data_IF_338086321343
#
_entry.id   IF_338086321343
#
_cell.length_a   1.000
_cell.length_b   1.000
_cell.length_c   1.000
_cell.angle_alpha   90.00
_cell.angle_beta   90.00
_cell.angle_gamma   90.00
#
_symmetry.space_group_name_H-M   'P 1'
#
loop_
_entity.id
_entity.type
_entity.pdbx_description
1 polymer ?
#
# COMPACT_ATOMS: atom_id res chain seq x y z
N UNK A 1 -8.78 -10.52 23.22
CA UNK A 1 -7.86 -10.82 22.54
C UNK A 1 -7.62 -12.94 22.54
N UNK A 2 -7.75 -12.88 23.37
CA UNK A 2 -8.20 -15.02 23.20
C UNK A 2 -9.48 -15.33 22.36
N UNK A 3 -10.56 -15.18 22.21
CA UNK A 3 -11.55 -15.17 21.47
C UNK A 3 -11.19 -15.20 20.49
N UNK A 4 -10.53 -14.09 19.89
CA UNK A 4 -9.98 -14.13 18.17
C UNK A 4 -9.09 -15.29 18.22
N UNK A 5 -8.17 -15.57 19.12
CA UNK A 5 -6.99 -16.68 18.74
C UNK A 5 -7.50 -18.06 18.60
N UNK A 6 -8.55 -18.60 18.83
CA UNK A 6 -9.02 -19.40 19.19
C UNK A 6 -10.06 -20.17 17.89
N UNK A 7 -10.32 -18.75 17.05
CA UNK A 7 -11.47 -19.02 16.33
C UNK A 7 -10.61 -19.65 15.05
N UNK A 8 -11.09 -20.45 14.07
CA UNK A 8 -10.04 -21.08 12.88
C UNK A 8 -9.72 -19.88 11.70
N UNK A 9 -8.41 -20.38 11.11
CA UNK A 9 -8.34 -19.50 9.97
C UNK A 9 -9.14 -18.84 8.96
N UNK A 10 -10.04 -18.30 8.96
CA UNK A 10 -11.08 -17.66 8.08
C UNK A 10 -10.59 -16.52 7.35
N UNK A 11 -10.99 -16.29 5.79
CA UNK A 11 -11.06 -14.90 5.73
C UNK A 11 -11.88 -13.80 6.19
N UNK A 12 -12.73 -14.44 7.03
CA UNK A 12 -14.10 -13.19 7.58
C UNK A 12 -13.30 -12.71 9.14
N UNK A 13 -12.32 -14.05 9.92
CA UNK A 13 -11.59 -13.82 10.92
C UNK A 13 -10.43 -12.43 10.28
N UNK A 14 -9.93 -13.33 9.68
CA UNK A 14 -8.88 -12.03 9.13
C UNK A 14 -9.38 -10.50 8.73
N UNK A 15 -10.43 -10.20 7.84
CA UNK A 15 -11.61 -9.43 7.93
C UNK A 15 -11.59 -8.61 9.24
N UNK A 16 -12.47 -9.15 9.99
CA UNK A 16 -12.62 -8.76 11.53
C UNK A 16 -11.10 -8.09 12.34
N UNK A 17 -9.66 -8.94 12.34
CA UNK A 17 -8.71 -8.76 13.15
C UNK A 17 -8.45 -7.33 12.49
N UNK A 18 -8.29 -7.02 10.91
CA UNK A 18 -8.32 -6.27 9.87
C UNK A 18 -9.00 -4.78 10.37
N UNK A 19 -10.06 -5.17 10.70
CA UNK A 19 -10.89 -3.73 11.21
C UNK A 19 -10.77 -3.36 12.16
N UNK A 20 -10.56 -3.94 13.69
CA UNK A 20 -10.11 -3.87 14.45
C UNK A 20 -8.56 -3.24 14.96
N UNK A 21 -7.74 -3.44 13.99
CA UNK A 21 -6.74 -2.89 13.84
C UNK A 21 -6.71 -0.91 13.54
N UNK A 22 -7.65 -0.90 12.35
CA UNK A 22 -8.16 0.23 11.50
C UNK A 22 -8.56 1.04 12.78
N UNK A 23 -9.75 0.73 13.45
CA UNK A 23 -10.21 1.13 14.81
C UNK A 23 -9.31 1.26 15.42
N UNK A 24 -8.01 0.87 16.20
CA UNK A 24 -7.03 1.40 16.96
C UNK A 24 -6.33 2.50 16.64
N UNK A 25 -5.91 2.36 15.53
CA UNK A 25 -5.46 3.61 14.61
C UNK A 25 -6.27 4.86 14.87
N UNK A 26 -7.78 4.92 14.84
CA UNK A 26 -8.24 5.64 14.46
C UNK A 26 -8.35 6.31 16.60
N UNK A 27 -8.29 5.56 17.21
CA UNK A 27 -8.71 5.80 18.47
C UNK A 27 -6.84 6.04 19.11
N UNK A 28 -6.00 6.24 18.15
CA UNK A 28 -4.48 6.83 18.65
C UNK A 28 -4.51 7.49 18.36
N UNK A 29 -5.40 8.86 17.46
CA UNK A 29 -5.31 10.06 17.29
C UNK A 29 -6.35 10.76 17.77
N UNK A 30 -7.29 9.96 18.52
CA UNK A 30 -8.31 10.33 19.76
C UNK A 30 -8.19 11.68 20.30
N UNK A 31 -8.89 12.90 20.30
CA UNK A 31 -9.21 13.89 21.74
C UNK A 31 -8.39 14.00 23.11
N UNK A 32 -8.36 12.66 23.41
CA UNK A 32 -8.38 12.09 25.02
C UNK A 32 -7.18 11.68 24.99
N UNK A 33 -5.79 12.19 25.45
CA UNK A 33 -4.79 11.12 25.57
C UNK A 33 -4.73 9.68 26.24
N UNK A 34 -5.68 10.11 27.38
CA UNK A 34 -5.85 8.34 27.74
C UNK A 34 -6.25 7.48 26.95
N UNK A 35 -7.24 7.88 26.13
CA UNK A 35 -7.38 6.53 25.41
C UNK A 35 -6.60 6.97 23.74
N UNK A 36 -5.85 7.50 23.43
CA UNK A 36 -4.32 7.35 22.67
C UNK A 36 -3.64 6.58 23.63
N UNK A 37 -2.92 6.84 24.81
CA UNK A 37 -2.09 5.61 25.40
C UNK A 37 -2.64 4.31 25.10
N UNK A 38 -3.89 4.32 25.66
CA UNK A 38 -4.75 2.83 25.66
C UNK A 38 -4.54 2.51 24.44
N UNK A 39 -4.85 2.98 23.26
CA UNK A 39 -5.03 2.11 22.28
C UNK A 39 -3.63 1.98 21.58
N UNK A 40 -2.19 2.64 22.10
CA UNK A 40 -1.04 2.80 21.39
C UNK A 40 -0.53 1.10 21.88
N UNK A 41 -0.92 1.15 23.46
CA UNK A 41 -0.76 -0.11 23.94
C UNK A 41 -1.51 -1.66 23.41
N UNK A 42 -2.59 -1.39 23.19
CA UNK A 42 -3.34 -2.37 22.37
C UNK A 42 -2.72 -2.16 20.86
N UNK A 43 -2.66 -1.12 20.40
CA UNK A 43 -1.84 -1.75 18.92
C UNK A 43 -0.34 -2.20 18.73
N UNK A 44 0.04 -2.17 19.92
CA UNK A 44 1.88 -3.06 20.33
C UNK A 44 1.14 -4.18 20.44
N UNK A 45 0.42 -4.89 21.59
CA UNK A 45 -0.07 -5.97 21.81
C UNK A 45 -0.65 -6.50 20.63
N UNK A 46 -1.43 -5.87 19.85
CA UNK A 46 -2.37 -6.30 18.98
C UNK A 46 -1.31 -6.90 17.57
N UNK A 47 0.18 -6.30 16.98
CA UNK A 47 0.85 -6.52 15.72
C UNK A 47 1.55 -7.83 17.07
N UNK A 48 1.63 -7.79 18.24
CA UNK A 48 2.84 -8.48 18.52
C UNK A 48 2.28 -10.10 18.70
N UNK A 49 0.81 -10.35 19.07
CA UNK A 49 0.22 -11.96 18.57
C UNK A 49 -0.34 -12.23 17.03
N UNK A 50 -0.38 -10.71 15.91
CA UNK A 50 -0.67 -11.23 14.70
C UNK A 50 0.32 -9.70 14.02
N UNK A 51 1.23 -10.61 13.69
CA UNK A 51 2.51 -10.09 13.62
C UNK A 51 2.46 -9.47 11.59
N UNK A 52 1.19 -10.01 10.63
CA UNK A 52 1.07 -10.42 9.74
C UNK A 52 0.41 -8.67 9.27
N UNK A 53 -0.62 -8.35 10.23
CA UNK A 53 -0.84 -6.95 10.19
C UNK A 53 -0.50 -5.96 10.43
N UNK A 54 1.11 -6.05 10.21
CA UNK A 54 2.37 -5.14 9.67
C UNK A 54 2.59 -4.94 8.64
N UNK A 55 1.72 -5.97 7.39
CA UNK A 55 2.13 -5.46 5.90
C UNK A 55 0.50 -5.68 5.56
N UNK A 56 -0.43 -5.87 6.15
CA UNK A 56 -2.06 -5.86 5.91
C UNK A 56 -1.96 -4.68 4.83
N UNK A 57 -2.27 -4.55 3.90
CA UNK A 57 -2.39 -3.65 2.34
C UNK A 57 -3.62 -2.53 2.78
N UNK A 58 -4.87 -3.22 3.98
CA UNK A 58 -5.71 -2.04 4.28
C UNK A 58 -5.42 -1.30 5.39
N UNK A 59 -4.52 -1.59 6.50
CA UNK A 59 -4.10 -1.74 7.46
C UNK A 59 -3.20 -0.22 7.03
N UNK A 60 -2.10 -0.59 6.61
CA UNK A 60 -1.25 0.67 6.31
C UNK A 60 -1.87 1.63 5.49
N UNK A 61 -2.90 1.54 4.17
CA UNK A 61 -3.77 2.23 3.79
C UNK A 61 -3.91 3.25 4.35
N UNK A 62 -4.76 2.66 5.73
CA UNK A 62 -5.83 3.08 6.63
C UNK A 62 -4.83 4.19 7.31
N UNK A 63 -3.60 3.56 7.93
CA UNK A 63 -2.49 4.55 8.44
C UNK A 63 -2.14 6.09 7.86
N UNK A 64 -1.84 5.51 6.09
CA UNK A 64 -1.57 6.53 5.45
C UNK A 64 -2.53 7.77 5.32
N UNK A 65 -3.53 7.46 5.10
CA UNK A 65 -5.30 7.74 5.19
C UNK A 65 -5.22 9.16 6.15
N UNK A 66 -5.04 8.33 7.50
CA UNK A 66 -5.39 8.77 8.56
C UNK A 66 -4.27 10.07 9.03
N UNK A 67 -3.29 9.84 8.55
CA UNK A 67 -1.50 10.89 8.34
C UNK A 67 -1.86 11.68 7.85
N UNK A 68 -2.90 11.70 6.57
CA UNK A 68 -3.22 12.64 5.54
C UNK A 68 -4.17 13.27 6.47
N UNK A 69 -5.13 12.76 6.69
CA UNK A 69 -6.34 14.01 7.45
C UNK A 69 -6.14 14.05 8.72
N UNK A 70 -4.98 13.93 9.67
CA UNK A 70 -4.84 14.91 10.67
C UNK A 70 -3.91 16.07 10.09
N UNK A 71 -2.87 15.86 8.78
CA UNK A 71 -2.13 16.89 8.23
C UNK A 71 -2.98 18.09 7.79
N UNK A 72 -4.16 18.06 6.92
CA UNK A 72 -5.04 18.18 6.65
C UNK A 72 -5.74 19.22 7.62
N UNK A 73 -6.04 18.52 8.68
CA UNK A 73 -6.51 19.47 9.74
C UNK A 73 -5.58 20.59 10.21
N UNK A 74 -4.46 21.09 10.23
CA UNK A 74 -3.80 21.72 10.65
C UNK A 74 -4.31 22.95 9.69
N UNK A 75 -4.69 22.70 8.66
CA UNK A 75 -5.20 24.24 7.37
C UNK A 75 -6.63 24.41 8.44
N UNK A 76 -7.32 24.33 8.81
CA UNK A 76 -8.66 24.53 9.35
C UNK A 76 -8.59 25.19 10.57
N UNK A 77 -9.48 26.00 10.15
CA UNK A 77 -9.66 27.49 11.20
C UNK A 77 -9.84 27.11 12.59
N UNK A 78 -8.96 27.14 13.67
CA UNK A 78 -8.96 27.40 15.23
C UNK A 78 -10.30 27.35 15.54
N UNK A 79 -10.77 28.82 14.89
CA UNK A 79 -12.22 29.57 16.05
C UNK A 79 -13.68 28.69 15.29
N UNK A 80 -13.73 27.77 14.15
CA UNK A 80 -14.84 27.15 14.13
C UNK A 80 -14.92 25.83 14.79
N UNK A 81 -15.77 25.47 15.32
CA UNK A 81 -16.06 24.03 15.48
C UNK A 81 -15.79 22.79 15.26
N UNK A 82 -14.45 22.05 16.39
CA UNK A 82 -14.26 20.94 15.53
C UNK A 82 -14.82 20.03 15.52
N UNK A 83 -14.50 19.81 13.81
CA UNK A 83 -15.13 18.90 13.02
C UNK A 83 -15.11 17.33 13.15
N UNK A 84 -15.39 16.34 13.02
CA UNK A 84 -15.70 14.86 12.58
C UNK A 84 -15.45 14.93 11.15
N UNK A 85 -14.30 14.36 10.80
CA UNK A 85 -13.50 14.17 9.90
C UNK A 85 -13.78 12.82 9.37
N UNK A 86 -14.23 12.37 8.39
CA UNK A 86 -14.53 10.69 7.86
C UNK A 86 -12.84 10.25 7.40
N UNK A 87 -12.64 9.06 7.79
CA UNK A 87 -11.42 8.51 7.46
C UNK A 87 -11.61 7.50 6.34
N UNK A 88 -11.07 7.74 4.98
CA UNK A 88 -11.60 7.48 4.22
C UNK A 88 -11.31 5.74 4.05
N UNK A 89 -12.00 5.20 3.03
CA UNK A 89 -12.38 3.35 2.73
C UNK A 89 -12.33 2.58 4.13
N UNK A 90 -12.86 3.44 5.52
CA UNK A 90 -13.59 2.96 6.72
C UNK A 90 -14.65 3.68 7.59
N UNK A 91 -15.37 3.28 8.04
CA UNK A 91 -17.13 3.54 8.65
C UNK A 91 -16.60 4.48 9.96
N UNK A 92 -15.52 4.89 10.66
CA UNK A 92 -14.89 5.43 11.47
C UNK A 92 -14.48 6.73 11.12
N UNK A 93 -14.83 7.51 12.25
CA UNK A 93 -14.60 9.31 11.82
C UNK A 93 -13.66 9.92 13.48
N UNK A 94 -12.84 10.60 12.85
CA UNK A 94 -11.97 11.58 13.77
C UNK A 94 -12.62 13.11 13.96
N UNK A 95 -12.43 13.07 15.39
CA UNK A 95 -12.67 14.20 15.81
C UNK A 95 -11.11 15.28 16.27
N UNK A 96 -11.07 16.06 15.24
CA UNK A 96 -10.22 16.93 15.42
C UNK A 96 -9.62 17.57 16.89
N UNK A 97 -8.50 18.03 17.45
CA UNK A 97 -8.21 18.51 18.07
C UNK A 97 -8.30 20.26 18.37
N UNK A 98 -8.78 20.59 19.17
CA UNK A 98 -9.42 22.39 19.06
C UNK A 98 -8.27 23.37 18.83
N UNK A 99 -7.34 22.88 19.26
CA UNK A 99 -5.83 24.08 19.78
C UNK A 99 -4.91 23.78 18.64
N UNK A 100 -4.35 24.14 18.05
CA UNK A 100 -3.37 23.83 16.71
C UNK A 100 -1.94 23.71 17.25
N UNK A 101 -1.53 23.95 18.38
CA UNK A 101 -0.37 23.07 18.78
C UNK A 101 -0.93 21.71 19.84
N UNK A 102 -2.08 21.38 19.99
CA UNK A 102 -2.30 19.94 19.77
C UNK A 102 -2.73 19.20 18.73
N UNK A 103 -2.84 19.57 17.85
CA UNK A 103 -3.31 19.26 16.17
C UNK A 103 -1.95 18.77 15.69
N UNK A 104 -0.78 19.58 15.82
CA UNK A 104 0.71 19.44 15.91
C UNK A 104 1.17 18.75 16.90
N UNK A 105 1.16 18.30 17.90
CA UNK A 105 1.42 17.14 18.35
C UNK A 105 1.00 15.70 17.92
N UNK A 106 -0.33 15.79 17.88
CA UNK A 106 -1.02 14.43 17.13
C UNK A 106 0.02 14.42 15.89
N UNK A 107 -0.46 15.20 14.85
CA UNK A 107 0.41 14.78 13.49
C UNK A 107 2.15 14.50 13.93
N UNK A 108 2.68 15.19 14.92
CA UNK A 108 3.71 14.34 15.29
C UNK A 108 3.85 13.02 16.03
N UNK A 109 2.78 12.93 16.56
CA UNK A 109 2.56 11.62 17.44
C UNK A 109 2.30 10.54 15.87
N UNK A 110 1.36 10.91 15.44
CA UNK A 110 0.82 9.82 14.04
C UNK A 110 2.13 9.77 13.52
N UNK A 111 2.69 10.63 12.51
CA UNK A 111 3.93 11.01 12.00
C UNK A 111 5.15 9.52 12.08
N UNK A 112 4.97 9.82 13.36
CA UNK A 112 6.09 9.05 14.46
C UNK A 112 5.78 7.56 14.29
N UNK A 113 4.42 7.48 15.09
CA UNK A 113 3.65 5.82 15.00
C UNK A 113 3.95 5.32 13.38
N UNK A 114 3.90 6.04 12.68
CA UNK A 114 3.16 5.61 11.13
C UNK A 114 4.84 4.89 10.54
N UNK A 115 5.68 5.93 10.81
CA UNK A 115 7.07 5.58 10.09
C UNK A 115 7.88 4.48 10.72
N UNK A 116 7.43 3.96 12.59
CA UNK A 116 7.96 3.09 13.09
C UNK A 116 7.33 1.80 12.45
N UNK A 117 5.89 1.52 12.22
CA UNK A 117 5.40 0.67 11.68
C UNK A 117 5.74 0.62 10.34
N UNK A 118 6.15 1.31 9.35
CA UNK A 118 6.38 1.11 8.28
C UNK A 118 7.96 0.35 8.04
N UNK A 119 8.59 0.93 9.26
CA UNK A 119 9.94 0.24 9.36
C UNK A 119 10.03 -1.17 9.88
N UNK A 120 8.98 -1.98 10.87
CA UNK A 120 8.97 -2.75 10.78
C UNK A 120 8.32 -3.74 9.88
N UNK A 121 6.87 -2.89 9.37
CA UNK A 121 6.85 -3.79 8.02
C UNK A 121 8.00 -4.25 7.18
N UNK A 122 8.76 -3.23 6.66
CA UNK A 122 9.61 -3.39 5.62
C UNK A 122 10.14 -4.09 5.85
N UNK A 123 10.88 -4.70 6.99
CA UNK A 123 11.97 -5.78 7.64
C UNK A 123 11.32 -6.54 7.52
N UNK A 124 9.84 -7.20 8.33
CA UNK A 124 9.46 -8.68 7.89
C UNK A 124 8.91 -9.33 6.66
N UNK A 125 8.15 -7.83 5.80
CA UNK A 125 7.81 -8.14 4.10
C UNK A 125 7.99 -7.22 3.20
N UNK A 126 9.27 -6.78 2.60
CA UNK A 126 9.70 -5.68 2.37
C UNK A 126 8.88 -5.60 0.88
N UNK A 127 8.68 -6.87 0.09
CA UNK A 127 8.08 -7.09 -1.40
C UNK A 127 6.48 -6.90 -1.25
N UNK A 128 5.95 -7.23 -0.15
CA UNK A 128 4.72 -7.22 -0.10
C UNK A 128 4.10 -5.43 -0.03
N UNK A 129 5.10 -5.25 1.53
CA UNK A 129 5.16 -3.65 1.64
C UNK A 129 5.04 -2.56 0.39
N UNK A 130 5.98 -3.06 0.11
CA UNK A 130 6.27 -2.03 -1.51
C UNK A 130 5.17 -1.95 -2.94
N UNK A 131 4.66 -3.80 -2.83
CA UNK A 131 4.00 -3.52 -3.80
C UNK A 131 1.72 -2.89 -3.36
N UNK A 132 1.74 -2.95 -1.82
CA UNK A 132 0.80 -2.26 -1.03
C UNK A 132 1.12 -0.36 -1.66
N UNK A 133 2.44 0.24 -1.10
CA UNK A 133 2.90 1.44 -1.12
C UNK A 133 2.55 1.97 -2.37
N UNK A 134 2.75 1.39 -3.47
CA UNK A 134 3.02 1.57 -5.20
C UNK A 134 1.35 1.76 -5.77
N UNK A 135 0.55 0.48 -5.09
CA UNK A 135 -0.94 0.63 -4.91
C UNK A 135 -1.17 1.99 -4.21
N UNK A 136 -1.22 2.24 -3.38
CA UNK A 136 -1.26 3.40 -2.86
C UNK A 136 -1.11 4.55 -3.56
N UNK A 137 -0.07 4.70 -3.82
CA UNK A 137 0.78 5.72 -5.01
C UNK A 137 -0.28 6.20 -6.62
N UNK A 138 -0.37 4.79 -7.11
CA UNK A 138 -1.12 4.58 -8.18
C UNK A 138 -2.64 4.95 -7.67
N UNK A 139 -3.55 4.64 -6.70
CA UNK A 139 -4.62 5.58 -6.39
C UNK A 139 -4.38 7.14 -6.00
N UNK A 140 -3.89 7.25 -5.46
CA UNK A 140 -3.59 9.05 -5.35
C UNK A 140 -3.30 9.79 -6.52
N UNK A 141 -2.85 8.98 -7.13
CA UNK A 141 -2.59 9.84 -8.93
C UNK A 141 -3.82 10.08 -9.39
N UNK A 142 -4.94 9.58 -9.12
CA UNK A 142 -6.24 9.92 -9.86
C UNK A 142 -6.98 11.64 -9.12
N UNK A 143 -6.51 11.41 -7.40
CA UNK A 143 -7.04 12.58 -6.97
C UNK A 143 -6.45 13.86 -7.12
N UNK A 144 -7.17 15.31 -7.39
CA UNK A 144 -6.05 16.41 -7.16
C UNK A 144 -5.36 16.85 -6.01
N UNK A 145 -5.51 16.16 -5.19
CA UNK A 145 -5.11 16.41 -3.59
C UNK A 145 -3.82 16.00 -4.20
N UNK A 146 -3.29 14.95 -5.07
CA UNK A 146 -1.84 14.41 -5.37
C UNK A 146 -1.01 14.93 -6.14
N UNK A 147 -1.33 15.88 -6.49
CA UNK A 147 -0.48 16.67 -7.51
C UNK A 147 0.04 18.28 -6.12
N UNK A 148 -0.59 18.12 -5.42
CA UNK A 148 -0.05 18.54 -4.04
C UNK A 148 0.20 18.09 -2.95
N UNK A 149 0.52 19.14 -1.57
CA UNK A 149 1.25 18.49 -0.85
C UNK A 149 0.30 17.26 0.28
N UNK A 150 0.53 16.07 -0.40
CA UNK A 150 -0.14 14.70 0.58
C UNK A 150 1.04 14.30 1.57
N UNK A 151 1.15 14.30 2.43
CA UNK A 151 1.63 13.96 3.70
C UNK A 151 1.67 12.50 3.66
N UNK A 152 0.49 11.86 3.39
CA UNK A 152 0.25 10.35 3.62
C UNK A 152 1.00 9.26 2.42
N UNK A 153 1.26 10.16 0.86
CA UNK A 153 1.82 9.87 0.03
C UNK A 153 3.74 10.40 -0.30
N UNK A 154 3.96 11.04 0.41
CA UNK A 154 5.06 11.66 0.88
C UNK A 154 6.01 10.78 1.66
N UNK A 155 4.92 10.16 2.48
CA UNK A 155 5.14 8.75 3.57
C UNK A 155 5.82 7.45 2.95
N UNK A 156 4.79 7.62 2.19
CA UNK A 156 4.29 6.01 1.60
C UNK A 156 5.88 6.27 0.55
N UNK A 157 5.84 7.44 0.04
CA UNK A 157 7.48 7.33 -0.92
C UNK A 157 8.63 7.32 -0.40
N UNK A 158 8.97 8.22 0.45
CA UNK A 158 9.84 8.38 1.54
C UNK A 158 10.31 6.98 1.76
N UNK A 159 9.29 6.31 2.66
CA UNK A 159 9.92 5.10 2.74
C UNK A 159 10.47 3.99 1.84
N UNK A 160 9.85 3.83 0.59
CA UNK A 160 10.11 2.65 -0.12
C UNK A 160 11.66 3.39 -0.61
N UNK A 161 11.49 4.93 -0.65
CA UNK A 161 13.02 5.07 -1.41
C UNK A 161 14.51 5.06 -0.39
N UNK A 162 13.90 5.21 1.40
CA UNK A 162 14.98 5.11 2.54
C UNK A 162 15.09 3.83 2.72
N UNK A 163 14.18 2.55 2.73
CA UNK A 163 14.00 1.45 3.03
C UNK A 163 14.79 0.44 1.83
N UNK A 164 14.70 1.12 0.62
CA UNK A 164 15.30 0.52 -0.34
C UNK A 164 16.73 -0.44 -0.21
N UNK A 165 17.42 0.07 1.43
CA UNK A 165 18.71 -0.54 0.86
C UNK A 165 19.04 -1.81 2.14
N UNK A 166 17.97 -2.10 2.73
CA UNK A 166 18.49 -2.92 4.10
C UNK A 166 18.25 -4.79 4.01
N UNK A 167 19.17 -4.76 2.83
CA UNK A 167 19.46 -6.48 2.81
C UNK A 167 19.80 -6.57 3.50
N UNK A 168 19.36 -6.92 4.74
CA UNK A 168 19.87 -8.40 6.15
C UNK A 168 19.89 -9.20 4.74
N UNK A 169 21.71 -9.36 4.48
CA UNK A 169 21.95 -10.71 3.69
C UNK A 169 21.76 -10.98 2.08
N UNK A 170 22.30 -9.87 1.68
CA UNK A 170 22.67 -10.26 0.17
C UNK A 170 24.50 -10.97 0.14
N UNK A 171 24.69 -12.15 0.52
CA UNK A 171 26.18 -12.75 0.03
C UNK A 171 26.88 -12.27 -0.69
N UNK A 172 27.69 -11.51 -1.00
CA UNK A 172 29.23 -11.77 -1.91
C UNK A 172 30.58 -10.92 -1.31
N UNK A 173 31.12 -11.96 -0.84
CA UNK A 173 32.63 -11.86 -0.78
C UNK A 173 33.20 -10.96 -0.38
N UNK A 174 32.70 -9.41 0.30
CA UNK A 174 32.95 -8.40 0.57
C UNK A 174 32.48 -7.68 2.18
N UNK A 175 33.42 -8.35 3.32
CA UNK A 175 33.15 -7.81 4.21
C UNK A 175 32.22 -6.40 4.78
N UNK A 176 31.53 -6.12 5.96
CA UNK A 176 30.71 -5.14 6.60
C UNK A 176 31.56 -4.19 6.22
N UNK A 177 32.75 -3.93 6.49
CA UNK A 177 33.60 -2.27 5.81
C UNK A 177 33.75 -1.70 5.32
N UNK A 178 33.29 -2.75 3.82
CA UNK A 178 33.33 -1.59 2.48
C UNK A 178 32.12 -2.03 1.93
N UNK A 179 31.19 -1.44 2.69
CA UNK A 179 29.35 -1.57 2.05
C UNK A 179 29.13 0.18 2.60
N UNK A 180 29.57 0.74 3.39
CA UNK A 180 29.85 2.45 4.07
C UNK A 180 30.42 2.97 3.05
N UNK A 181 31.58 2.82 2.30
CA UNK A 181 32.25 3.61 1.18
C UNK A 181 31.62 3.67 -0.33
N UNK A 182 30.77 3.27 -0.64
CA UNK A 182 29.79 3.27 -1.45
C UNK A 182 28.76 3.83 -0.65
N UNK A 183 28.22 4.63 -2.30
CA UNK A 183 26.93 5.69 -2.36
C UNK A 183 25.73 4.91 -2.20
N UNK A 184 24.74 5.62 -1.63
CA UNK A 184 23.41 4.76 -1.33
C UNK A 184 22.66 4.45 -2.27
N UNK A 185 23.13 4.67 -3.82
CA UNK A 185 22.50 4.36 -5.24
C UNK A 185 23.35 2.92 -5.74
N UNK A 186 24.16 2.27 -5.37
CA UNK A 186 24.55 1.04 -5.06
C UNK A 186 23.77 0.28 -4.57
N UNK A 187 23.09 0.23 -3.50
CA UNK A 187 23.10 -0.69 -2.33
C UNK A 187 21.17 -0.10 -2.99
N UNK A 188 20.41 0.54 -3.12
CA UNK A 188 19.21 1.08 -3.15
C UNK A 188 18.24 0.15 -4.04
N UNK A 189 17.26 -0.40 -3.98
CA UNK A 189 16.16 -0.61 -5.09
C UNK A 189 15.26 -0.10 -5.17
N UNK A 190 15.47 1.55 -4.87
CA UNK A 190 14.75 2.83 -5.64
C UNK A 190 14.62 2.66 -7.27
N UNK A 191 15.42 1.88 -7.55
CA UNK A 191 15.48 1.98 -9.47
C UNK A 191 14.43 0.70 -9.67
N UNK A 192 13.96 -0.49 -8.98
CA UNK A 192 13.37 -1.55 -8.82
C UNK A 192 12.05 -1.05 -8.81
N UNK A 193 11.62 -0.34 -7.78
CA UNK A 193 10.68 0.51 -7.09
C UNK A 193 10.21 1.03 -8.33
N UNK A 194 10.85 2.02 -8.98
CA UNK A 194 10.28 3.24 -9.72
C UNK A 194 9.67 2.22 -10.98
N UNK A 195 10.77 1.26 -11.58
CA UNK A 195 10.44 0.10 -12.71
C UNK A 195 8.83 -0.15 -12.41
N UNK A 196 8.34 -1.02 -11.54
CA UNK A 196 7.30 -1.39 -11.07
C UNK A 196 6.01 -0.61 -10.82
N UNK A 197 6.74 0.87 -10.39
CA UNK A 197 5.19 1.92 -10.05
C UNK A 197 5.25 2.27 -11.58
N UNK A 198 5.90 2.24 -12.55
CA UNK A 198 6.21 3.34 -14.22
C UNK A 198 5.23 1.74 -14.97
N UNK A 199 6.01 0.37 -14.80
CA UNK A 199 4.96 -0.57 -15.07
C UNK A 199 3.41 -0.84 -14.81
N UNK A 200 3.08 -0.62 -13.42
CA UNK A 200 1.92 -0.89 -13.04
C UNK A 200 1.12 0.51 -13.44
N UNK A 201 1.29 1.62 -13.56
CA UNK A 201 0.76 2.91 -14.31
C UNK A 201 0.46 2.75 -15.75
N UNK A 202 1.26 2.51 -16.22
CA UNK A 202 1.40 2.56 -18.12
C UNK A 202 0.20 1.21 -18.00
N UNK A 203 0.30 -0.42 -17.92
CA UNK A 203 -0.65 -1.18 -18.74
C UNK A 203 -1.89 -0.29 -17.80
N UNK A 204 -2.01 -0.16 -16.55
CA UNK A 204 -3.54 -0.09 -16.17
C UNK A 204 -3.99 1.26 -16.60
N UNK A 205 -3.15 2.16 -17.19
CA UNK A 205 -3.24 3.44 -18.19
C UNK A 205 -3.70 2.74 -19.56
N UNK A 206 -3.19 1.87 -19.86
CA UNK A 206 -3.66 1.34 -21.40
C UNK A 206 -4.69 0.38 -21.24
N UNK A 207 -5.27 -0.15 -19.93
CA UNK A 207 -5.91 -0.94 -19.93
C UNK A 207 -7.59 -0.26 -19.80
N UNK A 208 -7.46 1.05 -18.41
CA UNK A 208 -8.50 2.14 -18.50
C UNK A 208 -9.01 2.57 -19.55
N UNK A 209 -8.27 3.04 -20.71
CA UNK A 209 -8.50 3.48 -22.05
C UNK A 209 -9.01 2.54 -22.90
N UNK A 210 -8.61 1.28 -22.91
CA UNK A 210 -9.16 0.47 -23.46
C UNK A 210 -10.59 0.31 -23.37
N UNK A 211 -10.82 0.17 -21.79
CA UNK A 211 -12.25 -0.20 -21.17
C UNK A 211 -13.47 0.82 -21.30
N UNK A 212 -12.58 2.43 -21.44
CA UNK A 212 -13.33 3.41 -21.67
C UNK A 212 -13.96 3.54 -23.32
N UNK A 213 -12.93 2.65 -24.13
CA UNK A 213 -13.88 2.78 -25.59
C UNK A 213 -13.93 1.78 -26.08
N UNK A 214 -13.86 0.75 -25.66
CA UNK A 214 -14.48 -0.71 -26.24
C UNK A 214 -16.15 -0.72 -25.40
N UNK A 215 -16.86 -1.38 -25.57
CA UNK A 215 -18.64 -1.60 -26.07
C UNK A 215 -18.35 -2.67 -25.37
N UNK A 216 -17.55 -3.82 -25.70
CA UNK A 216 -17.77 -4.93 -25.10
C UNK A 216 -16.27 -5.51 -24.89
N UNK A 217 -16.21 -5.28 -23.50
CA UNK A 217 -14.49 -6.16 -22.93
C UNK A 217 -14.24 -7.45 -23.10
N UNK A 218 -15.47 -8.32 -23.67
CA UNK A 218 -15.07 -9.58 -23.61
C UNK A 218 -14.33 -9.57 -25.18
N UNK A 219 -14.46 -9.26 -25.98
CA UNK A 219 -13.76 -8.85 -27.36
C UNK A 219 -12.38 -8.46 -27.02
N UNK A 220 -11.97 -7.71 -26.31
CA UNK A 220 -10.72 -6.99 -25.72
C UNK A 220 -9.96 -8.08 -25.27
N UNK A 221 -10.60 -8.50 -23.94
CA UNK A 221 -10.02 -10.08 -23.39
C UNK A 221 -9.56 -10.97 -24.16
N UNK A 222 -10.48 -11.55 -25.32
CA UNK A 222 -9.87 -12.27 -26.32
C UNK A 222 -8.88 -11.81 -27.30
N UNK A 223 -8.37 -10.80 -27.64
CA UNK A 223 -7.84 -10.10 -28.64
C UNK A 223 -6.72 -10.04 -27.77
N UNK A 224 -6.28 -9.84 -26.71
CA UNK A 224 -5.53 -9.82 -25.67
C UNK A 224 -5.11 -11.56 -25.62
N UNK A 225 -5.64 -12.58 -25.42
CA UNK A 225 -5.02 -13.68 -25.25
C UNK A 225 -4.59 -14.18 -26.69
N UNK A 226 -5.28 -13.72 -27.71
CA UNK A 226 -4.84 -14.07 -28.99
C UNK A 226 -3.49 -13.21 -29.35
N UNK A 227 -3.01 -12.53 -29.08
CA UNK A 227 -1.70 -11.48 -28.78
C UNK A 227 -0.49 -12.46 -27.97
N UNK A 228 -1.35 -12.88 -26.59
CA UNK A 228 -0.32 -13.82 -25.93
C UNK A 228 0.28 -14.71 -26.45
N UNK A 229 -0.80 -15.63 -27.23
CA UNK A 229 -0.13 -16.91 -27.39
C UNK A 229 0.45 -16.92 -29.06
N UNK A 230 0.50 -15.83 -30.04
CA UNK A 230 1.07 -15.63 -30.91
C UNK A 230 2.60 -14.74 -30.69
N UNK A 231 2.84 -14.51 -29.11
CA UNK A 231 3.88 -14.21 -28.90
C UNK A 231 4.62 -15.11 -28.40
N UNK A 232 4.05 -16.04 -27.66
CA UNK A 232 4.89 -17.33 -27.10
C UNK A 232 5.07 -18.30 -28.35
N UNK A 233 4.22 -18.26 -30.26
CA UNK A 233 4.64 -19.10 -31.03
C UNK A 233 5.86 -18.13 -31.46
N UNK A 234 5.95 -16.98 -31.64
CA UNK A 234 6.88 -16.31 -32.21
C UNK A 234 8.14 -15.97 -31.36
N UNK A 235 8.21 -16.88 -30.02
CA UNK A 235 9.22 -17.15 -28.85
C UNK A 235 9.46 -14.96 -28.73
N UNK A 236 8.75 -13.66 -28.86
CA UNK A 236 8.87 -12.86 -28.55
C UNK A 236 8.50 -12.65 -27.11
N UNK A 237 9.45 -12.61 -26.27
CA UNK A 237 9.59 -12.24 -24.90
C UNK A 237 9.12 -11.03 -24.71
N UNK A 238 9.48 -9.70 -25.26
CA UNK A 238 9.07 -8.62 -25.28
C UNK A 238 7.26 -8.63 -25.03
N UNK A 239 6.60 -9.13 -26.09
CA UNK A 239 5.35 -8.83 -26.96
C UNK A 239 4.59 -9.63 -25.40
N UNK A 240 5.37 -10.99 -25.27
CA UNK A 240 4.44 -11.72 -24.29
C UNK A 240 4.32 -11.01 -22.92
N UNK A 241 5.53 -10.48 -22.01
CA UNK A 241 5.40 -9.84 -21.30
C UNK A 241 4.35 -8.96 -21.06
N UNK A 242 4.50 -7.48 -22.13
CA UNK A 242 3.49 -6.73 -22.11
C UNK A 242 2.27 -7.24 -22.25
N UNK A 243 2.09 -8.34 -23.03
CA UNK A 243 0.67 -8.91 -22.89
C UNK A 243 -0.04 -9.21 -21.31
N UNK A 244 1.07 -9.92 -20.85
CA UNK A 244 1.01 -10.36 -19.26
C UNK A 244 0.71 -9.42 -18.68
N UNK A 245 1.22 -8.26 -18.56
CA UNK A 245 1.15 -7.22 -18.03
C UNK A 245 -0.83 -6.98 -18.21
N UNK A 246 -0.49 -6.03 -19.49
CA UNK A 246 -2.42 -5.98 -20.04
C UNK A 246 -3.73 -7.05 -19.00
N UNK A 247 -3.06 -8.09 -19.09
CA UNK A 247 -4.29 -8.70 -18.88
C UNK A 247 -4.18 -8.85 -17.13
N UNK A 248 -3.23 -8.93 -16.45
CA UNK A 248 -2.83 -8.66 -15.03
C UNK A 248 -3.58 -7.12 -14.67
N UNK A 249 -3.26 -6.04 -15.23
CA UNK A 249 -4.27 -5.05 -15.23
C UNK A 249 -5.46 -4.74 -15.21
N UNK A 250 -6.08 -5.69 -16.37
CA UNK A 250 -7.74 -6.13 -16.45
C UNK A 250 -8.18 -7.01 -15.57
N UNK A 251 -7.42 -8.02 -14.62
CA UNK A 251 -8.24 -8.59 -13.64
C UNK A 251 -8.02 -8.31 -12.35
N UNK A 252 -7.01 -6.99 -12.12
CA UNK A 252 -7.36 -5.90 -11.07
C UNK A 252 -8.36 -5.27 -11.04
N UNK A 253 -8.89 -5.00 -12.47
CA UNK A 253 -10.13 -3.43 -12.58
C UNK A 253 -11.30 -4.57 -12.71
N UNK A 254 -11.05 -5.89 -13.21
CA UNK A 254 -12.68 -6.69 -12.97
C UNK A 254 -12.17 -8.25 -12.60
N UNK A 255 -11.88 -8.37 -10.88
CA UNK A 255 -12.20 -9.18 -10.39
C UNK A 255 -13.08 -10.54 -10.46
N UNK A 256 -12.85 -11.16 -10.90
CA UNK A 256 -13.38 -12.62 -10.81
C UNK A 256 -14.38 -12.72 -12.02
N UNK A 257 -14.56 -11.73 -13.09
CA UNK A 257 -15.16 -11.86 -14.03
C UNK A 257 -14.61 -11.87 -16.04
N UNK A 258 -13.44 -11.88 -15.76
CA UNK A 258 -11.94 -12.14 -16.49
C UNK A 258 -11.98 -13.77 -17.12
N UNK A 259 -12.42 -14.38 -18.01
CA UNK A 259 -12.25 -16.11 -18.15
C UNK A 259 -11.11 -16.50 -18.10
N UNK A 260 -10.49 -15.93 -18.63
CA UNK A 260 -8.99 -16.23 -19.10
C UNK A 260 -8.19 -16.71 -18.34
N UNK A 261 -8.72 -16.19 -16.46
CA UNK A 261 -7.86 -16.40 -15.75
C UNK A 261 -8.13 -18.18 -15.11
N UNK A 262 -8.92 -18.60 -15.53
CA UNK A 262 -9.41 -20.20 -15.14
C UNK A 262 -8.90 -21.29 -16.28
N UNK A 263 -7.85 -20.57 -16.75
CA UNK A 263 -6.78 -21.85 -17.35
C UNK A 263 -5.57 -21.08 -17.72
N UNK A 264 -5.01 -20.92 -16.48
CA UNK A 264 -4.17 -20.21 -15.87
C UNK A 264 -2.75 -21.80 -16.02
N UNK A 265 -3.45 -23.07 -16.03
CA UNK A 265 -2.11 -23.84 -16.80
C UNK A 265 -1.50 -23.44 -17.64
N UNK A 266 -1.54 -22.65 -18.60
CA UNK A 266 -0.76 -22.33 -19.71
C UNK A 266 -0.33 -21.56 -19.85
N UNK A 267 0.39 -20.57 -18.36
CA UNK A 267 1.88 -19.95 -18.45
C UNK A 267 3.28 -20.83 -18.09
N UNK A 268 3.40 -21.51 -18.91
CA UNK A 268 4.56 -22.21 -18.61
C UNK A 268 5.86 -20.82 -18.91
N UNK A 269 6.80 -21.06 -18.37
CA UNK A 269 7.70 -20.01 -18.67
C UNK A 269 8.65 -20.12 -19.87
N UNK A 270 8.80 -18.77 -20.35
CA UNK A 270 10.09 -19.58 -21.70
C UNK A 270 11.16 -20.48 -21.17
N UNK A 271 11.18 -21.60 -21.20
CA UNK A 271 12.45 -22.49 -21.39
C UNK A 271 13.74 -21.92 -21.99
#
# INVERSE_FOLDING_TARGET
MDVLDAKPKTEEKEKQIEAHAQFLLVKFNHTYKRVRLTADKFISKFVSRFPHLLWSGKVLKTMLDILQVVCDALDLDPHEDAPEIQIPATPYKLRIMENITSREQVVKDCSARSSTILQESMKWAPNAVRSHLIEYVLQMDMEAKGLLQHSGLAMATETVLNYAGYKGGVNTMSGANSLDRRPSCVHSESSNFMANLSIRSRYLGEVNGMLDVCDDVSVAEEKMYLKLEKAYLEQDVVMAKQCMFRITALQIKRPGQCIIVLNLNYLKPFN
#
